data_IF_296019363167
#
_entry.id   IF_296019363167
#
_cell.length_a   1.000
_cell.length_b   1.000
_cell.length_c   1.000
_cell.angle_alpha   90.00
_cell.angle_beta   90.00
_cell.angle_gamma   90.00
#
_symmetry.space_group_name_H-M   'P 1'
#
loop_
_entity.id
_entity.type
_entity.pdbx_description
1 polymer ?
#
# COMPACT_ATOMS: atom_id res chain seq x y z
N UNK A 1 21.46 21.00 -14.52
CA UNK A 1 21.17 20.66 -13.27
C UNK A 1 19.98 20.11 -13.62
N UNK A 2 19.29 18.58 -12.88
CA UNK A 2 18.36 18.08 -13.16
C UNK A 2 16.92 18.41 -12.58
N UNK A 3 16.06 18.57 -13.18
CA UNK A 3 14.75 19.25 -12.47
C UNK A 3 13.65 18.27 -11.57
N UNK A 4 13.69 17.11 -12.44
CA UNK A 4 12.68 15.98 -11.44
C UNK A 4 13.75 15.47 -10.33
N UNK A 5 13.07 15.19 -9.22
CA UNK A 5 13.49 14.83 -7.97
C UNK A 5 13.31 13.71 -7.46
N UNK A 6 14.42 12.66 -6.81
CA UNK A 6 14.57 11.04 -7.07
C UNK A 6 14.19 10.80 -5.68
N UNK A 7 13.36 9.54 -5.40
CA UNK A 7 13.11 9.30 -4.07
C UNK A 7 13.66 8.23 -4.22
N UNK A 8 14.40 7.58 -3.23
CA UNK A 8 15.21 6.20 -2.88
C UNK A 8 14.61 5.77 -1.64
N UNK A 9 13.80 4.09 -1.50
CA UNK A 9 13.51 3.47 -0.69
C UNK A 9 15.25 2.79 -0.30
N UNK A 10 15.17 3.03 1.13
CA UNK A 10 16.19 1.95 2.07
C UNK A 10 15.99 1.10 2.23
N UNK A 11 17.02 0.72 2.90
CA UNK A 11 17.33 -1.19 3.38
C UNK A 11 18.47 -1.53 3.39
N UNK A 12 18.53 -2.87 4.09
CA UNK A 12 19.72 -3.24 4.03
C UNK A 12 21.02 -3.10 3.48
N UNK A 13 20.78 -3.05 1.85
CA UNK A 13 21.55 -2.95 1.06
C UNK A 13 22.10 -1.19 1.05
N UNK A 14 21.72 -0.25 1.95
CA UNK A 14 21.57 1.11 1.54
C UNK A 14 21.50 1.39 2.61
N UNK A 15 21.53 0.76 4.13
CA UNK A 15 21.84 1.85 5.26
C UNK A 15 23.22 2.00 6.27
N UNK A 16 24.11 1.73 5.21
CA UNK A 16 25.77 2.15 5.55
C UNK A 16 25.38 3.42 5.47
N UNK A 17 26.48 4.62 6.13
CA UNK A 17 27.10 5.93 5.87
C UNK A 17 27.60 5.79 4.69
N UNK A 18 28.47 5.22 3.89
CA UNK A 18 29.24 5.54 2.59
C UNK A 18 28.23 5.12 1.76
N UNK A 19 27.60 4.26 1.88
CA UNK A 19 26.49 3.87 0.53
C UNK A 19 25.70 5.33 0.35
N UNK A 20 24.85 5.64 1.56
CA UNK A 20 23.80 6.92 1.88
C UNK A 20 24.56 8.57 1.46
N UNK A 21 25.70 8.10 1.88
CA UNK A 21 26.88 9.46 0.85
C UNK A 21 26.46 9.55 -0.39
N UNK A 22 27.02 8.40 -1.07
CA UNK A 22 27.06 8.22 -2.47
C UNK A 22 25.88 8.95 -3.57
N UNK A 23 24.20 7.58 -2.40
CA UNK A 23 22.80 8.13 -2.91
C UNK A 23 22.59 9.76 -2.57
N UNK A 24 23.29 10.63 -2.16
CA UNK A 24 22.50 11.65 -1.92
C UNK A 24 23.67 12.52 -2.81
N UNK A 25 25.08 12.07 -3.15
CA UNK A 25 26.08 12.32 -4.10
C UNK A 25 25.41 11.88 -5.76
N UNK A 26 24.86 11.31 -5.63
CA UNK A 26 24.09 10.64 -7.42
C UNK A 26 23.02 11.22 -6.97
N UNK A 27 22.38 12.47 -6.38
CA UNK A 27 21.03 12.89 -5.95
C UNK A 27 20.01 12.39 -5.52
N UNK A 28 20.17 11.99 -4.41
CA UNK A 28 18.55 11.32 -4.32
C UNK A 28 17.93 12.48 -3.17
N UNK A 29 16.97 12.75 -3.57
CA UNK A 29 16.34 13.95 -2.36
C UNK A 29 14.91 13.48 -1.73
N UNK A 30 14.91 12.72 -1.54
CA UNK A 30 13.87 12.32 -0.75
C UNK A 30 14.44 10.20 -0.53
N UNK A 31 14.57 10.15 0.83
CA UNK A 31 14.34 8.93 0.98
C UNK A 31 13.35 7.90 2.13
N UNK A 32 12.79 7.15 1.17
CA UNK A 32 11.93 6.39 1.84
C UNK A 32 11.85 5.51 2.61
N UNK A 33 11.47 5.36 3.63
CA UNK A 33 11.58 4.17 4.63
C UNK A 33 10.03 3.10 4.44
N UNK A 34 10.31 1.95 3.90
CA UNK A 34 8.77 1.32 3.71
C UNK A 34 9.09 0.77 5.11
N UNK A 35 7.74 0.71 5.87
CA UNK A 35 7.07 0.41 7.23
C UNK A 35 6.88 -0.61 7.01
N UNK A 36 6.03 -1.40 6.08
CA UNK A 36 5.92 -2.68 5.87
C UNK A 36 6.83 -3.78 5.89
N UNK A 37 8.19 -3.40 5.73
CA UNK A 37 9.38 -4.25 6.18
C UNK A 37 10.26 -3.31 7.42
N UNK A 38 10.35 -2.57 7.61
CA UNK A 38 11.46 -1.17 8.54
C UNK A 38 10.68 -2.02 9.88
N UNK A 39 11.70 -2.07 10.81
CA UNK A 39 11.40 -1.88 12.53
C UNK A 39 11.38 -0.57 13.09
N UNK A 40 10.97 -0.49 13.82
CA UNK A 40 11.26 1.11 14.61
C UNK A 40 12.28 1.19 15.14
N UNK A 41 13.14 0.45 15.84
CA UNK A 41 14.86 0.29 16.30
C UNK A 41 15.84 0.99 14.68
N UNK A 42 15.43 0.48 13.64
CA UNK A 42 16.43 0.69 12.55
C UNK A 42 15.45 2.15 11.74
N UNK A 43 14.31 2.43 12.26
CA UNK A 43 13.73 4.13 11.76
C UNK A 43 14.77 4.81 12.42
N UNK A 44 14.58 4.90 14.01
CA UNK A 44 15.08 5.51 14.82
C UNK A 44 16.87 5.67 14.83
N UNK A 45 17.51 4.48 14.59
CA UNK A 45 18.81 4.38 13.57
C UNK A 45 19.18 5.73 12.72
N UNK A 46 18.54 5.37 11.47
CA UNK A 46 18.44 5.78 9.83
C UNK A 46 18.33 7.07 10.00
N UNK A 47 17.07 7.37 10.45
CA UNK A 47 16.83 9.40 10.51
C UNK A 47 17.90 9.62 11.00
N UNK A 48 18.55 9.88 12.03
CA UNK A 48 19.44 10.79 12.57
C UNK A 48 20.93 10.85 11.41
N UNK A 49 21.03 9.23 11.37
CA UNK A 49 22.11 9.17 10.51
C UNK A 49 21.60 9.93 8.82
N UNK A 50 20.87 10.10 8.20
CA UNK A 50 20.19 10.39 7.18
C UNK A 50 20.68 12.15 7.26
N UNK A 51 20.13 12.50 8.44
CA UNK A 51 19.96 14.52 8.43
C UNK A 51 21.52 14.58 8.47
N UNK A 52 22.26 13.89 9.54
CA UNK A 52 23.53 14.19 9.37
C UNK A 52 24.84 13.92 8.60
N UNK A 53 24.02 12.93 7.47
CA UNK A 53 25.21 13.12 5.85
C UNK A 53 24.34 14.27 4.98
N UNK A 54 23.23 14.48 5.28
CA UNK A 54 22.26 15.93 4.56
C UNK A 54 22.71 16.67 4.51
N UNK A 55 23.21 17.17 6.27
CA UNK A 55 24.39 18.53 6.82
C UNK A 55 25.28 18.43 6.19
N UNK A 56 26.16 17.24 6.55
CA UNK A 56 27.72 17.06 6.30
C UNK A 56 27.87 17.33 4.48
N UNK A 57 27.11 17.08 3.73
CA UNK A 57 27.31 16.99 2.45
C UNK A 57 26.58 19.04 1.95
N UNK A 58 26.02 19.24 2.84
CA UNK A 58 25.05 20.85 2.47
C UNK A 58 23.92 20.09 1.58
N UNK A 59 22.92 19.32 1.63
CA UNK A 59 21.72 19.03 1.15
C UNK A 59 20.89 18.45 1.83
N UNK A 60 19.79 19.89 1.20
CA UNK A 60 18.52 19.14 2.09
C UNK A 60 17.65 17.63 0.97
N UNK A 61 17.90 16.88 2.35
CA UNK A 61 17.09 15.57 2.45
C UNK A 61 16.51 15.11 2.70
N UNK A 62 14.85 15.02 2.37
CA UNK A 62 13.57 14.65 2.46
C UNK A 62 13.61 13.37 3.39
N UNK A 63 12.90 13.35 4.11
CA UNK A 63 12.36 11.46 4.81
C UNK A 63 11.00 11.48 4.68
N UNK A 64 10.69 10.65 4.02
CA UNK A 64 9.43 10.31 3.64
C UNK A 64 8.71 8.35 4.24
N UNK A 65 8.31 8.69 5.73
CA UNK A 65 7.61 7.46 5.87
C UNK A 65 6.55 6.82 5.15
N UNK A 66 6.43 5.66 4.77
CA UNK A 66 5.53 5.44 3.66
C UNK A 66 4.81 3.84 4.47
N UNK A 67 3.64 4.24 5.28
CA UNK A 67 2.89 3.01 5.74
C UNK A 67 2.47 2.25 5.19
N UNK A 68 2.12 0.69 5.89
CA UNK A 68 1.94 -0.28 5.19
C UNK A 68 0.11 -0.44 5.18
N UNK A 69 -0.07 0.15 5.94
CA UNK A 69 -1.89 0.17 5.47
C UNK A 69 -2.43 -0.94 5.82
N UNK A 70 -4.27 -0.92 5.58
CA UNK A 70 -5.17 -2.02 5.42
C UNK A 70 -4.90 -3.17 4.40
N UNK A 71 -4.64 -4.60 4.35
CA UNK A 71 -4.11 -5.62 3.25
C UNK A 71 -5.10 -6.47 4.22
N UNK A 72 -5.73 -7.17 2.99
CA UNK A 72 -6.64 -8.45 3.03
C UNK A 72 -5.86 -9.10 2.79
N UNK A 73 -5.29 -10.55 3.52
CA UNK A 73 -4.25 -11.54 3.46
C UNK A 73 -5.20 -12.78 3.78
N UNK A 74 -4.81 -14.32 3.07
CA UNK A 74 -5.05 -15.36 3.10
C UNK A 74 -4.50 -15.54 4.88
N UNK A 75 -4.63 -17.03 5.66
CA UNK A 75 -4.26 -17.30 6.90
C UNK A 75 -3.32 -18.30 6.64
N UNK A 76 -3.08 -18.72 7.82
CA UNK A 76 -1.59 -19.99 7.80
C UNK A 76 -2.69 -20.93 7.20
N UNK A 77 -1.40 -21.87 6.07
CA UNK A 77 -1.75 -22.93 5.52
C UNK A 77 -0.59 -24.00 6.19
N UNK A 78 -0.78 -25.10 6.84
CA UNK A 78 -0.06 -26.34 6.98
C UNK A 78 0.99 -26.88 5.81
N UNK A 79 0.29 -26.37 4.41
CA UNK A 79 1.13 -26.87 3.31
C UNK A 79 0.34 -26.30 2.46
N UNK A 80 1.49 -25.86 0.87
CA UNK A 80 0.58 -25.31 0.13
C UNK A 80 -0.27 -25.69 -0.91
N UNK A 81 -1.39 -25.10 -1.59
CA UNK A 81 -2.38 -25.61 -2.38
C UNK A 81 -2.06 -25.36 -4.14
N UNK A 82 -1.98 -26.66 -4.30
CA UNK A 82 -1.50 -26.01 -5.96
C UNK A 82 -3.17 -26.71 -6.30
N UNK A 83 -3.43 -25.49 -7.03
CA UNK A 83 -4.85 -25.07 -7.63
C UNK A 83 -5.02 -25.21 -9.12
N UNK A 84 -5.42 -25.88 -9.51
CA UNK A 84 -5.63 -25.63 -11.42
C UNK A 84 -6.93 -24.93 -11.65
N UNK A 85 -6.92 -24.86 -12.44
CA UNK A 85 -8.20 -24.07 -13.45
C UNK A 85 -9.54 -24.96 -13.38
N UNK A 86 -10.92 -24.79 -13.00
CA UNK A 86 -12.12 -25.13 -12.37
C UNK A 86 -12.32 -25.58 -10.82
N UNK A 87 -10.59 -26.05 -10.59
CA UNK A 87 -11.04 -26.33 -8.68
C UNK A 87 -12.21 -25.08 -8.20
N UNK A 88 -12.08 -26.04 -7.06
CA UNK A 88 -13.24 -25.14 -5.91
C UNK A 88 -11.84 -24.57 -4.73
N UNK A 89 -12.11 -23.57 -4.50
CA UNK A 89 -11.32 -23.10 -3.68
C UNK A 89 -12.29 -22.08 -2.36
N UNK A 90 -12.46 -22.37 -0.79
CA UNK A 90 -13.41 -21.66 -0.37
C UNK A 90 -11.96 -20.59 0.72
N UNK A 91 -12.92 -19.35 1.00
CA UNK A 91 -12.45 -18.26 2.01
C UNK A 91 -13.38 -18.83 2.88
N UNK A 92 -12.50 -18.61 4.49
CA UNK A 92 -13.57 -18.61 5.23
C UNK A 92 -13.06 -17.68 6.28
N UNK A 93 -13.90 -17.13 6.88
CA UNK A 93 -14.22 -15.59 7.94
C UNK A 93 -14.61 -16.08 9.26
N UNK A 94 -14.81 -15.30 10.08
CA UNK A 94 -14.71 -15.44 11.93
C UNK A 94 -14.73 -16.93 12.47
N UNK A 95 -13.86 -17.62 12.04
CA UNK A 95 -13.73 -19.15 12.11
C UNK A 95 -14.17 -20.27 11.72
N UNK A 96 -14.71 -20.07 10.64
CA UNK A 96 -16.46 -21.11 9.61
C UNK A 96 -15.13 -22.04 9.40
N UNK A 97 -15.40 -23.13 9.55
CA UNK A 97 -14.53 -24.61 8.93
C UNK A 97 -15.02 -24.80 7.32
N UNK A 98 -14.21 -25.43 6.26
CA UNK A 98 -14.20 -25.72 5.24
C UNK A 98 -14.82 -26.70 5.36
N UNK A 99 -15.50 -27.31 3.85
CA UNK A 99 -16.05 -28.59 3.70
C UNK A 99 -15.21 -28.88 2.20
N UNK A 100 -14.92 -27.99 1.35
CA UNK A 100 -14.06 -27.89 0.53
C UNK A 100 -12.37 -28.61 0.40
N UNK A 101 -12.00 -29.41 -0.20
CA UNK A 101 -10.72 -29.80 0.07
C UNK A 101 -9.90 -28.74 -0.22
N UNK A 102 -9.84 -27.60 -0.58
CA UNK A 102 -8.91 -26.27 -0.97
C UNK A 102 -9.62 -25.59 0.24
N UNK A 103 -9.17 -24.73 1.06
CA UNK A 103 -9.67 -23.85 1.46
C UNK A 103 -8.56 -22.88 2.73
N UNK A 104 -8.84 -21.87 3.16
CA UNK A 104 -7.78 -20.96 3.76
C UNK A 104 -8.63 -20.04 4.46
N UNK A 105 -8.57 -19.73 5.82
CA UNK A 105 -9.07 -18.65 6.32
C UNK A 105 -8.60 -17.12 5.70
N UNK A 106 -9.44 -15.91 6.00
CA UNK A 106 -8.42 -14.64 5.86
C UNK A 106 -8.98 -13.57 6.69
N UNK A 107 -7.78 -12.54 6.83
CA UNK A 107 -7.82 -11.53 8.23
C UNK A 107 -8.61 -10.81 8.14
N UNK A 108 -9.69 -10.41 7.49
CA UNK A 108 -11.29 -9.88 7.19
C UNK A 108 -11.89 -10.40 7.40
N UNK A 109 -12.66 -10.26 8.31
CA UNK A 109 -14.41 -10.93 8.55
C UNK A 109 -15.22 -10.11 7.95
N UNK A 110 -15.42 -8.70 7.25
CA UNK A 110 -15.87 -8.01 6.60
C UNK A 110 -15.93 -8.57 5.06
N UNK A 111 -14.92 -9.62 4.96
CA UNK A 111 -14.84 -9.97 3.03
C UNK A 111 -16.20 -10.74 2.89
N UNK A 112 -17.05 -11.07 3.57
CA UNK A 112 -18.29 -12.13 3.18
C UNK A 112 -19.70 -11.05 3.30
N UNK A 113 -19.20 -9.87 3.49
CA UNK A 113 -20.32 -8.58 3.32
C UNK A 113 -19.63 -7.68 1.93
N UNK A 114 -18.65 -7.63 1.81
CA UNK A 114 -18.33 -6.52 0.82
C UNK A 114 -18.02 -7.15 -0.63
N UNK A 115 -18.10 -8.29 -1.06
CA UNK A 115 -18.05 -9.50 -1.81
C UNK A 115 -19.36 -10.16 -2.56
N UNK A 116 -19.74 -9.98 -3.74
CA UNK A 116 -21.01 -10.34 -4.47
C UNK A 116 -20.31 -11.47 -5.53
N UNK A 117 -21.69 -12.66 -5.71
CA UNK A 117 -21.48 -13.59 -6.94
C UNK A 117 -20.89 -12.65 -7.96
N UNK A 118 -20.28 -13.65 -8.76
CA UNK A 118 -19.19 -12.69 -9.65
C UNK A 118 -17.94 -12.25 -10.08
N UNK A 119 -18.18 -11.59 -8.36
CA UNK A 119 -16.90 -10.88 -8.29
C UNK A 119 -15.20 -11.67 -8.41
N UNK A 120 -14.53 -10.58 -8.62
CA UNK A 120 -12.93 -11.26 -8.90
C UNK A 120 -12.17 -11.24 -8.00
N UNK A 121 -11.71 -11.70 -7.10
CA UNK A 121 -10.46 -12.29 -6.28
C UNK A 121 -9.35 -12.23 -7.02
N UNK A 122 -8.10 -11.71 -6.80
CA UNK A 122 -7.19 -11.80 -7.32
C UNK A 122 -6.25 -12.03 -5.69
N UNK A 123 -5.31 -13.10 -6.22
CA UNK A 123 -4.28 -13.79 -4.55
C UNK A 123 -3.14 -13.80 -5.40
N UNK A 124 -1.88 -13.23 -4.45
CA UNK A 124 -0.43 -13.26 -4.51
C UNK A 124 -0.27 -12.31 -5.78
N UNK A 125 -0.85 -11.21 -6.00
CA UNK A 125 -0.77 -10.04 -6.48
C UNK A 125 -0.78 -10.15 -8.15
N UNK A 126 -1.84 -11.15 -7.85
CA UNK A 126 -2.62 -11.01 -9.06
C UNK A 126 -2.14 -12.14 -10.22
N UNK A 127 -1.35 -13.43 -9.57
CA UNK A 127 -1.25 -14.36 -9.78
C UNK A 127 -2.71 -15.81 -9.64
N UNK A 128 -3.02 -15.62 -8.96
CA UNK A 128 -4.53 -16.41 -9.02
C UNK A 128 -5.50 -15.59 -8.75
N UNK A 129 -6.17 -15.92 -9.98
CA UNK A 129 -7.56 -15.36 -10.21
C UNK A 129 -8.54 -16.25 -10.21
N UNK A 130 -8.99 -15.79 -9.03
CA UNK A 130 -10.64 -16.69 -8.53
C UNK A 130 -11.98 -15.86 -9.12
N UNK A 131 -13.34 -16.64 -9.35
CA UNK A 131 -14.18 -15.89 -9.67
C UNK A 131 -15.15 -16.87 -8.68
N UNK A 132 -16.02 -15.60 -7.65
CA UNK A 132 -16.61 -15.91 -6.60
C UNK A 132 -18.37 -16.15 -7.55
N UNK A 133 -18.47 -17.95 -6.81
CA UNK A 133 -19.58 -18.64 -7.02
C UNK A 133 -20.89 -18.30 -6.26
N UNK A 134 -20.69 -18.11 -4.73
CA UNK A 134 -21.43 -18.16 -4.30
C UNK A 134 -21.03 -18.18 -2.21
N UNK A 135 -22.08 -17.31 -2.03
CA UNK A 135 -21.79 -17.32 -0.09
C UNK A 135 -22.63 -17.81 0.53
N UNK A 136 -22.15 -18.44 1.41
CA UNK A 136 -22.76 -20.01 2.48
C UNK A 136 -22.14 -19.27 3.83
N UNK A 137 -23.19 -18.44 4.71
CA UNK A 137 -22.45 -18.20 5.67
C UNK A 137 -21.40 -17.30 5.71
N UNK A 138 -20.51 -18.36 6.35
CA UNK A 138 -18.90 -17.15 6.58
C UNK A 138 -18.34 -17.75 5.78
N UNK A 139 -18.51 -18.52 4.62
CA UNK A 139 -17.74 -19.35 3.62
C UNK A 139 -18.18 -18.36 2.03
N UNK A 140 -17.02 -18.76 1.52
CA UNK A 140 -17.00 -17.53 0.10
C UNK A 140 -16.39 -19.08 -0.75
N UNK A 141 -17.41 -19.17 -1.96
CA UNK A 141 -16.67 -20.14 -2.61
C UNK A 141 -16.42 -19.71 -3.81
N UNK A 142 -14.89 -20.23 -4.50
CA UNK A 142 -15.05 -19.11 -5.24
C UNK A 142 -14.28 -20.11 -6.70
N UNK A 143 -14.49 -20.14 -7.86
CA UNK A 143 -13.18 -21.06 -8.86
C UNK A 143 -12.08 -20.61 -9.37
N UNK A 144 -11.51 -21.43 -9.32
CA UNK A 144 -10.07 -20.99 -9.80
C UNK A 144 -9.99 -20.97 -11.41
N UNK A 145 -9.80 -19.96 -11.80
CA UNK A 145 -9.61 -19.00 -13.11
C UNK A 145 -8.46 -19.44 -13.56
N UNK A 146 -7.41 -19.48 -13.23
CA UNK A 146 -5.84 -19.50 -13.14
C UNK A 146 -4.85 -20.30 -12.58
N UNK A 147 -3.97 -21.18 -12.92
CA UNK A 147 -3.38 -22.51 -12.02
C UNK A 147 -2.67 -21.44 -11.17
N UNK A 148 -2.29 -21.57 -9.90
CA UNK A 148 -1.41 -21.16 -9.00
C UNK A 148 -0.89 -21.91 -7.72
N UNK A 149 0.10 -21.75 -6.97
CA UNK A 149 0.31 -22.24 -6.00
C UNK A 149 0.19 -21.06 -5.05
N UNK A 150 -1.15 -21.88 -3.79
CA UNK A 150 -1.35 -21.09 -2.75
C UNK A 150 -0.47 -20.96 -1.54
N UNK A 151 0.11 -19.74 -1.04
CA UNK A 151 0.73 -20.21 0.27
C UNK A 151 0.32 -19.31 1.24
N UNK A 152 0.75 -19.24 2.61
CA UNK A 152 0.25 -18.63 3.92
C UNK A 152 0.30 -16.97 3.69
N UNK A 153 -0.58 -16.22 4.37
CA UNK A 153 -0.37 -14.69 4.28
C UNK A 153 -0.44 -13.75 2.82
N UNK A 154 -1.00 -14.55 1.68
CA UNK A 154 -0.84 -14.14 0.28
C UNK A 154 -1.91 -13.43 0.53
N UNK A 155 -1.39 -11.63 -0.76
CA UNK A 155 -2.27 -10.82 -0.27
C UNK A 155 -3.51 -11.15 -1.53
N UNK A 156 -4.90 -10.80 -0.65
CA UNK A 156 -5.96 -10.46 -1.80
C UNK A 156 -6.26 -9.04 -2.22
N UNK A 157 -6.44 -9.17 -3.35
CA UNK A 157 -6.95 -8.12 -4.36
C UNK A 157 -8.44 -8.29 -4.44
N UNK A 158 -9.23 -7.34 -4.56
CA UNK A 158 -10.91 -7.00 -4.85
C UNK A 158 -10.86 -6.41 -6.13
N UNK A 159 -10.80 -6.44 -7.49
CA UNK A 159 -10.97 -5.15 -8.11
C UNK A 159 -12.25 -4.62 -7.81
N UNK A 160 -12.46 -3.25 -8.34
CA UNK A 160 -13.97 -2.94 -7.98
C UNK A 160 -14.94 -3.14 -7.02
N UNK A 161 -14.53 -3.71 -5.73
CA UNK A 161 -15.41 -4.06 -4.52
C UNK A 161 -14.84 -3.08 -3.79
N UNK A 162 -16.05 -2.21 -3.27
CA UNK A 162 -15.46 -1.25 -2.08
C UNK A 162 -15.44 -2.37 -0.76
N UNK A 163 -13.87 -2.03 -0.36
CA UNK A 163 -13.65 -2.97 1.21
C UNK A 163 -13.83 -2.05 1.56
N UNK A 164 -14.65 -2.01 3.12
CA UNK A 164 -14.41 -1.43 4.21
C UNK A 164 -13.82 -1.85 5.21
N UNK A 165 -12.47 -1.59 5.52
CA UNK A 165 -11.41 -1.66 6.07
C UNK A 165 -11.44 -0.12 6.78
N UNK A 166 -10.59 0.06 7.87
CA UNK A 166 -9.99 1.26 8.62
C UNK A 166 -8.69 1.91 7.57
N UNK A 167 -8.71 3.06 7.29
CA UNK A 167 -7.50 3.50 6.53
C UNK A 167 -6.04 3.65 7.22
N UNK A 168 -6.24 3.40 8.76
CA UNK A 168 -5.32 3.01 9.19
C UNK A 168 -4.94 1.82 10.15
N UNK A 169 -4.31 1.11 9.98
CA UNK A 169 -4.25 -0.20 11.46
C UNK A 169 -3.42 0.58 12.39
N UNK A 170 -3.45 -0.54 13.36
CA UNK A 170 -3.12 -0.58 14.79
C UNK A 170 -1.47 -0.01 14.21
N UNK A 171 -0.62 -1.20 13.71
CA UNK A 171 0.26 -0.83 13.19
C UNK A 171 0.77 0.23 12.45
N UNK A 172 0.05 1.06 11.66
CA UNK A 172 0.06 2.41 11.13
C UNK A 172 0.08 3.05 12.30
N UNK A 173 -0.60 3.56 13.18
CA UNK A 173 -0.73 4.17 14.54
C UNK A 173 0.67 4.55 14.97
N UNK A 174 0.98 3.57 15.16
CA UNK A 174 2.29 2.65 16.21
C UNK A 174 3.86 3.75 14.97
N UNK A 175 3.48 3.40 13.86
CA UNK A 175 4.38 3.91 12.73
C UNK A 175 4.30 5.30 12.47
N UNK A 176 3.22 5.75 12.64
CA UNK A 176 3.08 7.39 12.54
C UNK A 176 3.44 8.03 13.75
N UNK A 177 3.45 7.58 14.95
CA UNK A 177 3.72 8.23 16.65
C UNK A 177 5.40 8.50 16.33
N UNK A 178 6.14 7.07 16.07
CA UNK A 178 7.34 7.32 15.61
C UNK A 178 7.81 8.31 14.27
N UNK A 179 6.98 7.94 13.54
CA UNK A 179 7.27 9.26 12.12
C UNK A 179 6.88 10.64 12.65
N UNK A 180 6.08 11.15 13.80
CA UNK A 180 5.76 12.31 14.59
C UNK A 180 7.15 12.28 15.95
N UNK A 181 7.51 11.40 16.42
CA UNK A 181 8.91 11.99 17.17
C UNK A 181 10.26 12.19 16.46
N UNK A 182 10.69 11.40 15.19
CA UNK A 182 11.34 11.75 14.87
C UNK A 182 11.23 12.91 13.80
N UNK A 183 10.08 13.55 13.21
CA UNK A 183 10.04 14.72 12.73
C UNK A 183 10.49 14.76 11.18
N UNK A 184 9.61 13.26 10.13
CA UNK A 184 9.99 13.21 9.45
C UNK A 184 9.10 14.39 8.10
N UNK A 185 9.65 14.25 7.04
CA UNK A 185 8.56 15.39 6.58
C UNK A 185 7.47 15.05 5.49
N UNK A 186 7.24 13.62 5.36
CA UNK A 186 5.90 13.09 4.45
C UNK A 186 5.71 12.15 5.57
N UNK A 187 4.30 11.83 5.65
CA UNK A 187 3.61 10.97 5.60
C UNK A 187 3.04 9.90 4.35
N UNK A 188 3.44 8.98 3.96
CA UNK A 188 2.47 8.47 2.63
C UNK A 188 1.60 7.33 3.35
N UNK A 189 0.24 7.46 3.09
CA UNK A 189 -0.97 6.57 3.80
C UNK A 189 -0.93 6.17 2.18
N UNK A 190 -1.22 4.64 2.85
CA UNK A 190 -1.39 2.94 1.79
C UNK A 190 -3.07 3.18 1.29
N UNK A 191 -3.52 2.15 0.29
CA UNK A 191 -4.68 2.35 0.10
C UNK A 191 -5.68 3.14 0.45
N UNK A 192 -5.36 4.45 0.34
CA UNK A 192 -6.10 5.87 0.31
C UNK A 192 -7.37 5.32 -0.93
N UNK A 193 -8.93 5.93 0.08
CA UNK A 193 -9.83 5.21 -1.12
C UNK A 193 -10.88 6.76 -1.39
N UNK A 194 -10.54 7.44 -0.54
CA UNK A 194 -11.34 8.57 0.00
C UNK A 194 -11.09 9.85 0.12
N UNK A 195 -11.15 10.79 -0.11
CA UNK A 195 -10.44 11.91 1.19
C UNK A 195 -10.65 12.10 2.50
N UNK A 196 -11.49 11.15 3.24
CA UNK A 196 -12.17 10.99 4.55
C UNK A 196 -10.63 10.26 5.21
N UNK A 197 -10.00 9.60 4.43
CA UNK A 197 -9.04 8.61 5.05
C UNK A 197 -7.76 9.48 5.02
N UNK A 198 -7.68 10.65 4.17
CA UNK A 198 -6.38 11.71 4.14
C UNK A 198 -6.93 12.66 5.68
N UNK A 199 -7.87 13.12 5.41
CA UNK A 199 -8.35 13.99 6.82
C UNK A 199 -8.18 13.39 8.24
N UNK A 200 -8.38 11.93 8.69
CA UNK A 200 -8.51 10.71 9.67
C UNK A 200 -6.82 11.14 10.03
N UNK A 201 -5.85 11.06 8.69
CA UNK A 201 -4.06 10.93 9.11
C UNK A 201 -3.58 12.49 9.51
N UNK A 202 -4.52 13.29 8.89
CA UNK A 202 -4.77 15.10 9.12
C UNK A 202 -4.68 15.25 10.53
N UNK A 203 -6.13 14.83 10.62
CA UNK A 203 -6.42 15.24 12.26
C UNK A 203 -5.27 14.60 13.18
N UNK A 204 -4.87 13.36 12.85
CA UNK A 204 -4.06 12.66 13.54
C UNK A 204 -2.75 13.28 13.89
N UNK A 205 -2.15 13.84 12.98
CA UNK A 205 -0.82 14.42 12.65
C UNK A 205 -0.78 16.12 13.81
N UNK A 206 -2.16 16.55 13.50
CA UNK A 206 -2.21 17.90 14.45
C UNK A 206 -2.13 17.57 15.42
N UNK A 207 -3.45 16.83 15.63
CA UNK A 207 -3.50 16.71 17.43
C UNK A 207 -2.05 16.10 17.99
N UNK A 208 -1.10 15.55 18.01
CA UNK A 208 0.34 15.37 17.66
C UNK A 208 1.81 16.52 17.63
N UNK A 209 0.94 17.69 17.26
CA UNK A 209 1.97 18.53 16.83
C UNK A 209 2.90 18.76 15.15
N UNK A 210 2.68 17.68 14.64
CA UNK A 210 3.50 17.01 13.92
C UNK A 210 3.49 18.43 12.43
N UNK A 211 4.18 18.37 11.36
CA UNK A 211 4.68 19.17 10.38
C UNK A 211 4.55 18.24 9.04
N UNK A 212 4.80 17.10 9.18
CA UNK A 212 4.36 16.14 8.13
C UNK A 212 3.70 16.96 7.33
N UNK A 213 3.84 16.12 5.95
CA UNK A 213 2.93 16.88 4.66
C UNK A 213 2.14 15.11 4.41
N UNK A 214 1.08 15.13 4.06
CA UNK A 214 0.44 14.11 3.30
C UNK A 214 0.60 13.72 2.14
N UNK A 215 1.04 12.38 1.82
CA UNK A 215 0.89 11.91 0.73
C UNK A 215 0.39 10.82 0.48
N UNK A 216 -0.92 11.05 -0.41
CA UNK A 216 -1.72 9.57 -0.85
C UNK A 216 -1.44 8.82 -1.90
N UNK A 217 -0.92 7.42 -1.87
CA UNK A 217 -0.90 6.69 -2.35
C UNK A 217 -1.92 5.95 -3.29
N UNK A 218 -2.07 6.60 -4.58
CA UNK A 218 -3.29 5.75 -5.40
C UNK A 218 -2.85 4.25 -5.78
N UNK A 219 -3.51 3.37 -4.86
CA UNK A 219 -3.22 2.39 -5.57
C UNK A 219 -4.84 1.43 -5.46
N UNK A 220 -5.66 1.85 -5.30
CA UNK A 220 -7.09 1.21 -5.67
C UNK A 220 -8.18 2.05 -6.38
N UNK A 221 -9.35 1.23 -7.20
CA UNK A 221 -10.03 2.02 -8.32
C UNK A 221 -10.88 2.95 -7.49
N UNK A 222 -11.25 2.80 -6.24
CA UNK A 222 -12.15 4.00 -6.12
C UNK A 222 -11.46 5.29 -5.99
N UNK A 223 -10.13 5.43 -5.80
CA UNK A 223 -9.13 6.23 -5.74
C UNK A 223 -9.18 7.04 -6.99
N UNK A 224 -8.93 6.55 -7.74
CA UNK A 224 -9.09 6.83 -9.42
C UNK A 224 -10.45 7.55 -9.66
N UNK A 225 -11.66 6.46 -8.98
CA UNK A 225 -12.62 7.44 -9.53
C UNK A 225 -13.07 8.76 -8.45
N UNK A 226 -12.35 9.07 -7.53
CA UNK A 226 -12.07 10.36 -6.07
C UNK A 226 -11.49 10.66 -6.55
N UNK A 227 -10.19 10.68 -7.63
CA UNK A 227 -9.24 11.23 -7.42
C UNK A 227 -8.86 12.85 -7.16
N UNK A 228 -9.87 14.02 -7.65
CA UNK A 228 -9.90 15.29 -7.53
C UNK A 228 -10.24 15.31 -6.01
N UNK A 229 -10.99 14.31 -5.74
CA UNK A 229 -11.21 14.86 -3.89
C UNK A 229 -10.22 14.77 -3.44
N UNK A 230 -9.42 13.17 -3.73
CA UNK A 230 -8.42 13.26 -2.73
C UNK A 230 -6.78 14.28 -3.14
N UNK A 231 -6.57 14.18 -4.34
CA UNK A 231 -5.69 15.42 -4.51
C UNK A 231 -5.69 16.83 -4.13
N UNK A 232 -6.93 17.12 -3.68
CA UNK A 232 -7.51 18.48 -2.86
C UNK A 232 -6.91 18.25 -1.84
N UNK A 233 -7.25 17.29 -1.13
CA UNK A 233 -7.07 17.01 0.14
C UNK A 233 -5.44 16.65 0.90
N UNK A 234 -4.44 15.99 -0.26
CA UNK A 234 -3.75 15.72 -0.15
C UNK A 234 -2.59 16.81 -0.04
N UNK A 235 -1.16 16.53 0.44
CA UNK A 235 0.21 17.55 -0.18
C UNK A 235 0.77 16.90 -1.29
N UNK A 236 0.68 15.85 -1.54
CA UNK A 236 1.76 15.17 -2.67
C UNK A 236 0.64 13.97 -2.81
N UNK A 237 1.02 13.51 -4.11
CA UNK A 237 0.44 11.86 -4.42
C UNK A 237 1.48 11.04 -4.93
N UNK A 238 1.43 9.75 -5.02
CA UNK A 238 2.06 8.59 -5.34
C UNK A 238 0.97 7.98 -6.07
N UNK A 239 1.49 7.69 -7.27
CA UNK A 239 0.95 6.43 -8.17
C UNK A 239 1.46 5.84 -7.98
N UNK A 240 1.13 5.01 -7.29
CA UNK A 240 1.56 3.37 -7.20
C UNK A 240 1.50 2.55 -8.02
N UNK A 241 2.03 1.77 -9.21
CA UNK A 241 1.67 1.43 -10.57
C UNK A 241 1.41 -0.20 -10.46
N UNK A 242 2.53 -0.76 -9.31
CA UNK A 242 2.34 -1.86 -8.87
C UNK A 242 1.00 -2.72 -8.20
N UNK A 243 0.81 -1.98 -7.31
CA UNK A 243 -0.79 -2.25 -7.03
C UNK A 243 -1.84 -1.75 -7.83
N UNK A 244 -1.30 -0.61 -8.41
CA UNK A 244 -2.64 -0.08 -9.09
C UNK A 244 -3.11 -0.86 -10.26
N UNK A 245 -2.02 -1.44 -10.56
CA UNK A 245 -1.48 -2.50 -12.08
C UNK A 245 -2.59 -3.70 -11.86
N UNK A 246 -2.61 -4.23 -10.40
CA UNK A 246 -3.56 -5.23 -9.93
C UNK A 246 -5.13 -4.80 -9.62
N UNK A 247 -4.85 -3.95 -9.41
CA UNK A 247 -6.46 -3.01 -9.15
C UNK A 247 -7.48 -2.45 -10.51
N UNK A 248 -6.43 -2.36 -11.52
CA UNK A 248 -7.21 -1.84 -12.79
C UNK A 248 -6.45 -2.40 -14.00
N UNK A 249 -6.94 -2.53 -14.82
CA UNK A 249 -6.64 -2.90 -16.31
C UNK A 249 -5.38 -2.84 -16.53
N UNK A 250 -4.27 -3.14 -17.24
CA UNK A 250 -3.00 -2.78 -17.26
C UNK A 250 -2.82 -2.10 -18.15
N UNK A 251 -3.48 -2.00 -19.49
CA UNK A 251 -3.73 -1.60 -20.27
C UNK A 251 -4.15 0.33 -20.05
N UNK A 252 -4.90 0.42 -18.82
CA UNK A 252 -5.52 1.96 -18.36
C UNK A 252 -4.22 2.26 -17.54
N UNK A 253 -3.80 1.26 -16.41
CA UNK A 253 -2.25 2.04 -15.84
C UNK A 253 -2.10 3.25 -16.51
N UNK A 254 -0.86 3.54 -17.38
CA UNK A 254 -0.61 4.63 -18.62
C UNK A 254 -1.72 5.51 -18.81
N UNK A 255 -2.80 5.53 -18.78
CA UNK A 255 -3.44 6.43 -19.33
C UNK A 255 -4.06 7.21 -17.62
N UNK A 256 -4.37 6.30 -16.40
CA UNK A 256 -4.92 6.84 -15.35
C UNK A 256 -3.06 7.47 -14.78
N UNK A 257 -2.17 6.73 -14.94
CA UNK A 257 -1.41 7.83 -14.66
C UNK A 257 -0.94 9.23 -14.96
N UNK A 258 -1.05 9.51 -16.47
CA UNK A 258 -0.90 10.36 -16.89
C UNK A 258 -2.10 11.43 -16.83
N UNK A 259 -3.52 10.97 -16.80
CA UNK A 259 -4.52 11.83 -15.89
C UNK A 259 -4.61 12.34 -14.59
N UNK A 260 -3.13 11.49 -13.66
CA UNK A 260 -3.08 11.99 -12.22
C UNK A 260 -2.00 13.02 -12.60
N UNK A 261 -0.91 13.03 -13.32
CA UNK A 261 -0.05 13.97 -12.56
C UNK A 261 -0.36 14.94 -13.54
N UNK A 262 -1.29 14.84 -14.39
CA UNK A 262 -2.03 16.36 -15.43
C UNK A 262 -2.46 17.08 -14.34
N UNK A 263 -3.33 16.45 -13.40
CA UNK A 263 -4.44 17.20 -12.57
C UNK A 263 -3.86 17.85 -11.43
N UNK A 264 -2.81 16.57 -10.91
CA UNK A 264 -1.25 17.40 -9.63
C UNK A 264 -1.16 18.72 -10.31
N UNK A 265 -0.21 18.38 -11.61
CA UNK A 265 0.24 20.10 -12.07
C UNK A 265 -0.78 20.75 -11.75
N UNK A 266 -1.90 20.83 -12.98
CA UNK A 266 -3.04 22.04 -12.95
C UNK A 266 -2.98 22.60 -11.47
N UNK A 267 -3.09 21.62 -10.31
CA UNK A 267 -3.34 22.03 -9.04
C UNK A 267 -2.23 22.35 -8.29
N UNK A 268 -1.04 22.35 -8.41
CA UNK A 268 0.48 22.60 -7.48
C UNK A 268 0.49 21.35 -7.15
N UNK A 269 0.00 20.39 -6.65
CA UNK A 269 0.77 19.46 -6.23
C UNK A 269 1.48 18.63 -7.12
N UNK A 270 2.36 18.33 -5.71
CA UNK A 270 3.66 17.71 -6.01
C UNK A 270 3.31 16.15 -6.77
N UNK A 271 3.44 14.84 -7.30
CA UNK A 271 3.23 13.86 -7.92
C UNK A 271 4.72 12.98 -8.04
N UNK A 272 4.53 11.96 -7.44
CA UNK A 272 5.92 10.66 -7.67
C UNK A 272 4.74 9.64 -8.70
N UNK A 273 5.55 9.24 -9.76
CA UNK A 273 5.29 7.86 -10.07
C UNK A 273 6.41 6.87 -9.37
N UNK A 274 5.75 5.92 -8.93
CA UNK A 274 6.39 4.51 -8.38
C UNK A 274 6.43 3.49 -8.80
N UNK A 275 7.49 2.20 -9.08
CA UNK A 275 7.18 0.94 -9.33
C UNK A 275 7.29 0.15 -8.67
#
# INVERSE_FOLDING_TARGET
MRKTKIICTLGPATEKPETLRQLVHEGANVFRLNMSHAQQDWVREIIPRIRAIGEELGRSVAILMDTQGPAIRTGDLKTELHLKPGDILEFTVRGAKSEEAYSVDVNYDGLINDINEGDTVLVDNGVIHLLVLEKLENRIRCKVITPGTLGSRRHINLPGVRVNLPPLTQKDLGDIALGVEMNVDFIALSFVRQRSDLDELRELLTQKGSKAQVMAKIEDQSAVRLIHEIIAAADAIMVARGDLGIECPIEELPIIQRKIVKLCAHLGKPVVVAT
#
